data_IF_183573282683
#
_entry.id   IF_183573282683
#
_cell.length_a   1.000
_cell.length_b   1.000
_cell.length_c   1.000
_cell.angle_alpha   90.00
_cell.angle_beta   90.00
_cell.angle_gamma   90.00
#
_symmetry.space_group_name_H-M   'P 1'
#
loop_
_entity.id
_entity.type
_entity.pdbx_description
1 polymer ?
#
# COMPACT_ATOMS: atom_id res chain seq x y z
N UNK A 1 71.75 5.20 -70.36
CA UNK A 1 71.23 4.13 -69.08
C UNK A 1 69.97 5.25 -68.55
N UNK A 2 68.58 4.46 -69.02
CA UNK A 2 67.78 5.37 -68.93
C UNK A 2 66.83 4.61 -67.89
N UNK A 3 66.21 5.57 -67.30
CA UNK A 3 64.99 5.77 -66.33
C UNK A 3 64.16 4.40 -66.39
N UNK A 4 63.97 3.41 -65.14
CA UNK A 4 62.63 3.32 -64.41
C UNK A 4 62.38 3.17 -63.12
N UNK A 5 61.70 4.44 -61.87
CA UNK A 5 60.34 3.74 -61.82
C UNK A 5 60.12 2.61 -60.97
N UNK A 6 60.05 2.19 -59.54
CA UNK A 6 59.25 1.60 -58.78
C UNK A 6 58.60 1.99 -57.01
N UNK A 7 57.73 3.35 -57.09
CA UNK A 7 57.09 3.60 -56.11
C UNK A 7 56.60 2.35 -55.48
N UNK A 8 57.40 2.02 -53.93
CA UNK A 8 56.62 1.09 -53.04
C UNK A 8 55.60 1.93 -51.95
N UNK A 9 54.26 1.64 -52.46
CA UNK A 9 53.33 2.62 -51.60
C UNK A 9 53.68 1.99 -50.26
N UNK A 10 54.15 3.00 -48.98
CA UNK A 10 53.87 2.91 -47.74
C UNK A 10 52.49 2.64 -47.64
N UNK A 11 51.59 1.73 -47.43
CA UNK A 11 49.79 1.81 -47.01
C UNK A 11 50.20 1.49 -45.28
N UNK A 12 49.86 2.71 -44.97
CA UNK A 12 49.81 3.41 -43.45
C UNK A 12 48.51 2.73 -43.12
N UNK A 13 49.03 1.15 -42.49
CA UNK A 13 47.61 0.95 -41.60
C UNK A 13 47.20 2.27 -40.14
N UNK A 14 46.43 2.90 -40.72
CA UNK A 14 45.40 3.81 -39.64
C UNK A 14 44.51 2.35 -39.17
N UNK A 15 45.49 1.84 -37.95
CA UNK A 15 44.48 1.41 -36.62
C UNK A 15 43.25 2.48 -36.28
N UNK A 16 42.44 2.33 -36.95
CA UNK A 16 41.47 2.98 -36.37
C UNK A 16 41.21 2.70 -35.03
N UNK A 17 41.32 2.81 -34.10
CA UNK A 17 40.99 1.99 -32.92
C UNK A 17 39.89 2.90 -32.67
N UNK A 18 38.37 2.05 -33.37
CA UNK A 18 37.19 2.47 -32.24
C UNK A 18 37.11 2.19 -31.16
N UNK A 19 37.83 3.00 -29.96
CA UNK A 19 37.18 2.51 -28.60
C UNK A 19 35.94 2.56 -28.85
N UNK A 20 35.22 0.60 -28.57
CA UNK A 20 34.02 0.90 -28.07
C UNK A 20 33.54 1.45 -27.35
N UNK A 21 32.51 2.66 -27.34
CA UNK A 21 32.34 3.07 -26.17
C UNK A 21 31.61 2.22 -25.69
N UNK A 22 31.98 1.39 -24.77
CA UNK A 22 31.33 1.02 -23.07
C UNK A 22 30.10 2.00 -22.87
N UNK A 23 29.05 1.60 -23.56
CA UNK A 23 27.72 1.72 -22.59
C UNK A 23 28.15 1.83 -21.53
N UNK A 24 27.92 2.83 -19.98
CA UNK A 24 28.18 2.99 -18.77
C UNK A 24 26.92 2.28 -18.89
N UNK A 25 27.34 1.29 -17.74
CA UNK A 25 26.28 0.33 -16.67
C UNK A 25 25.63 1.51 -16.33
N UNK A 26 24.31 1.35 -16.10
CA UNK A 26 23.42 2.40 -15.55
C UNK A 26 23.49 1.84 -14.23
N UNK A 27 23.06 2.58 -13.73
CA UNK A 27 23.52 2.70 -12.25
C UNK A 27 22.10 1.94 -11.87
N UNK A 28 21.86 0.29 -10.97
CA UNK A 28 21.19 0.06 -10.37
C UNK A 28 20.50 0.18 -9.03
N UNK A 29 19.41 0.66 -8.84
CA UNK A 29 18.74 1.19 -7.42
C UNK A 29 17.35 -0.24 -7.35
N UNK A 30 17.83 -0.39 -6.20
CA UNK A 30 16.65 -1.58 -5.75
C UNK A 30 15.65 -0.95 -5.00
N UNK A 31 14.47 -1.05 -5.74
CA UNK A 31 13.36 -0.97 -4.76
C UNK A 31 12.83 -2.23 -4.20
N UNK A 32 12.80 -2.53 -2.75
CA UNK A 32 12.03 -3.64 -2.00
C UNK A 32 10.68 -3.65 -1.27
N UNK A 33 9.76 -3.94 -2.26
CA UNK A 33 8.71 -3.69 -0.96
C UNK A 33 8.28 -5.35 0.04
N UNK A 34 7.38 -5.04 0.56
CA UNK A 34 7.51 -6.22 1.77
C UNK A 34 6.68 -7.47 0.85
N UNK A 35 5.83 -7.55 -0.50
CA UNK A 35 5.34 -8.49 -1.26
C UNK A 35 5.00 -7.89 -2.18
N UNK A 36 4.87 -8.47 -3.22
CA UNK A 36 4.90 -8.52 -5.04
C UNK A 36 3.40 -8.43 -4.63
N UNK A 37 2.70 -9.58 -4.10
CA UNK A 37 1.37 -9.60 -4.32
C UNK A 37 0.29 -8.55 -3.47
N UNK A 38 0.83 -7.75 -3.20
CA UNK A 38 0.13 -6.50 -2.19
C UNK A 38 0.38 -5.05 -3.27
N UNK A 39 -1.29 -4.88 -3.70
CA UNK A 39 -1.12 -3.87 -4.82
C UNK A 39 -0.88 -2.25 -4.27
N UNK A 40 -0.54 -2.25 -2.64
CA UNK A 40 0.19 -1.01 -2.12
C UNK A 40 1.10 -0.64 -2.59
N UNK A 41 2.05 -1.58 -3.48
CA UNK A 41 3.37 -1.13 -3.83
C UNK A 41 3.30 -0.52 -4.73
N UNK A 42 2.55 -1.70 -5.95
CA UNK A 42 2.41 -1.04 -7.17
C UNK A 42 2.47 0.66 -7.69
N UNK A 43 1.87 1.94 -6.73
CA UNK A 43 2.49 2.82 -6.95
C UNK A 43 4.10 2.87 -6.92
N UNK A 44 4.21 2.81 -5.79
CA UNK A 44 5.89 2.91 -5.67
C UNK A 44 6.94 2.03 -6.74
N UNK A 45 6.24 1.11 -7.28
CA UNK A 45 6.79 0.59 -8.36
C UNK A 45 6.84 1.32 -9.93
N UNK A 46 5.68 2.22 -10.01
CA UNK A 46 5.53 2.58 -11.05
C UNK A 46 6.41 3.84 -11.04
N UNK A 47 6.48 4.83 -9.89
CA UNK A 47 7.09 5.69 -9.35
C UNK A 47 8.31 5.75 -9.92
N UNK A 48 9.01 4.30 -8.80
CA UNK A 48 10.20 4.03 -9.40
C UNK A 48 11.05 3.79 -11.00
N UNK A 49 9.49 2.77 -12.21
CA UNK A 49 10.05 3.27 -13.23
C UNK A 49 9.80 4.31 -13.97
N UNK A 50 9.26 4.96 -13.61
CA UNK A 50 8.84 6.39 -14.03
C UNK A 50 10.35 7.19 -13.76
N UNK A 51 10.97 7.18 -12.44
CA UNK A 51 12.48 7.98 -12.01
C UNK A 51 13.63 7.30 -13.16
N UNK A 52 13.58 5.38 -13.42
CA UNK A 52 14.34 4.89 -14.27
C UNK A 52 14.29 5.56 -15.77
N UNK A 53 13.47 5.65 -15.86
CA UNK A 53 13.29 6.57 -17.63
C UNK A 53 14.06 8.25 -17.44
N UNK A 54 13.50 8.82 -16.61
CA UNK A 54 14.34 10.08 -16.40
C UNK A 54 15.28 10.26 -16.10
N UNK A 55 15.37 9.54 -15.63
CA UNK A 55 17.23 9.64 -14.97
C UNK A 55 18.28 8.90 -15.65
N UNK A 56 18.08 7.87 -16.18
CA UNK A 56 18.61 7.05 -17.40
C UNK A 56 19.37 5.70 -16.16
N UNK A 57 18.66 5.85 -15.51
CA UNK A 57 19.10 4.51 -14.31
C UNK A 57 18.13 3.28 -14.36
N UNK A 58 18.68 2.36 -13.62
CA UNK A 58 17.81 1.16 -13.51
C UNK A 58 17.12 0.72 -12.38
N UNK A 59 16.13 0.74 -12.16
CA UNK A 59 15.02 0.24 -11.18
C UNK A 59 14.84 -0.81 -11.31
N UNK A 60 15.33 -1.67 -10.18
CA UNK A 60 15.03 -3.44 -9.48
C UNK A 60 14.36 -3.65 -8.77
N UNK A 61 13.17 -3.34 -8.80
CA UNK A 61 11.74 -3.95 -8.33
C UNK A 61 11.64 -5.26 -7.90
N UNK A 62 12.14 -5.56 -6.78
CA UNK A 62 11.51 -7.20 -6.47
C UNK A 62 12.07 -7.27 -4.79
N UNK A 63 10.92 -8.22 -4.53
CA UNK A 63 10.55 -8.71 -3.27
C UNK A 63 9.93 -10.20 -2.98
N UNK A 64 9.70 -10.66 -2.30
CA UNK A 64 9.27 -11.66 -1.88
C UNK A 64 7.54 -11.62 -2.94
N UNK A 65 7.13 -12.88 -3.01
CA UNK A 65 5.50 -13.03 -3.43
C UNK A 65 4.73 -12.75 -2.24
N UNK A 66 5.04 -13.53 -1.07
CA UNK A 66 4.14 -13.12 -0.23
C UNK A 66 4.65 -12.68 1.14
N UNK A 67 4.10 -11.88 2.11
CA UNK A 67 4.65 -11.63 3.27
C UNK A 67 5.74 -12.54 4.01
N UNK A 68 6.88 -12.66 3.77
CA UNK A 68 8.06 -13.58 4.09
C UNK A 68 9.31 -12.71 4.47
N UNK A 69 9.21 -12.54 5.68
CA UNK A 69 10.51 -11.61 6.51
C UNK A 69 12.13 -12.43 5.74
N UNK A 70 12.08 -13.68 5.95
CA UNK A 70 13.41 -14.03 5.48
C UNK A 70 13.39 -14.33 4.20
N UNK A 71 12.91 -14.12 2.73
CA UNK A 71 12.79 -14.45 1.88
C UNK A 71 13.16 -12.96 1.16
N UNK A 72 12.63 -11.59 2.18
CA UNK A 72 12.98 -10.64 2.38
C UNK A 72 14.36 -10.38 2.45
N UNK A 73 15.07 -10.35 3.59
CA UNK A 73 16.29 -10.71 3.70
C UNK A 73 17.41 -11.40 2.87
N UNK A 74 17.16 -12.44 2.31
CA UNK A 74 17.80 -12.97 1.05
C UNK A 74 17.86 -12.44 -0.16
N UNK A 75 16.81 -11.62 -0.39
CA UNK A 75 16.84 -10.83 -1.46
C UNK A 75 17.45 -9.32 -1.45
N UNK A 76 17.50 -9.29 -0.14
CA UNK A 76 18.73 -7.79 0.21
C UNK A 76 19.63 -8.57 0.30
N UNK A 77 20.35 -9.22 0.69
CA UNK A 77 21.70 -10.22 0.69
C UNK A 77 22.40 -10.56 -0.96
N UNK A 78 21.67 -10.94 -1.57
CA UNK A 78 21.63 -11.02 -2.87
C UNK A 78 22.01 -9.75 -4.39
N UNK A 79 21.39 -8.77 -3.58
CA UNK A 79 21.15 -7.67 -4.03
C UNK A 79 22.51 -6.50 -3.98
N UNK A 80 23.08 -7.05 -2.74
CA UNK A 80 24.63 -6.39 -1.75
C UNK A 80 25.07 -7.37 -2.53
N UNK A 81 25.12 -8.51 -3.14
CA UNK A 81 26.40 -9.08 -3.39
C UNK A 81 26.61 -9.09 -5.22
N UNK A 82 25.18 -8.82 -5.69
CA UNK A 82 25.29 -8.13 -6.97
C UNK A 82 25.95 -6.40 -7.34
N UNK A 83 26.12 -5.93 -6.14
CA UNK A 83 26.37 -4.89 -5.83
C UNK A 83 25.84 -3.98 -6.69
N UNK A 84 24.66 -3.17 -6.35
CA UNK A 84 23.80 -2.47 -6.56
C UNK A 84 24.41 -1.50 -6.16
N UNK A 85 23.69 -0.23 -6.72
CA UNK A 85 23.95 1.25 -6.40
C UNK A 85 23.48 2.05 -5.49
N UNK A 86 22.03 1.35 -4.44
CA UNK A 86 21.61 2.25 -3.89
C UNK A 86 20.04 1.23 -3.46
N UNK A 87 19.96 0.92 -2.71
CA UNK A 87 19.00 -0.04 -2.10
C UNK A 87 17.55 1.06 -1.27
N UNK A 88 16.28 1.06 -1.29
CA UNK A 88 15.07 1.25 -0.83
C UNK A 88 13.98 0.27 -0.08
N UNK A 89 13.92 0.18 1.11
CA UNK A 89 13.31 -1.37 1.68
C UNK A 89 12.15 -0.65 2.83
N UNK A 90 11.48 -1.49 2.31
CA UNK A 90 10.12 -1.22 3.42
C UNK A 90 10.01 -2.72 4.07
N UNK A 91 10.30 -2.56 5.48
CA UNK A 91 10.61 -3.59 6.02
C UNK A 91 9.31 -4.02 6.62
N UNK A 92 9.32 -5.80 6.75
CA UNK A 92 8.33 -6.74 7.09
C UNK A 92 8.69 -7.03 8.29
N UNK A 93 9.65 -7.30 8.89
CA UNK A 93 10.34 -7.37 10.18
C UNK A 93 11.06 -6.90 10.26
N UNK A 94 11.46 -5.78 11.59
CA UNK A 94 12.34 -5.13 11.84
C UNK A 94 13.64 -6.10 12.51
N UNK A 95 13.66 -7.30 13.33
CA UNK A 95 14.35 -7.93 14.07
C UNK A 95 14.99 -8.72 12.84
N UNK A 96 14.66 -9.43 12.03
CA UNK A 96 14.98 -10.09 10.95
C UNK A 96 15.77 -9.49 9.54
N UNK A 97 15.20 -7.79 9.25
CA UNK A 97 16.03 -7.12 8.48
C UNK A 97 16.62 -5.63 8.66
N UNK A 98 16.99 -5.75 9.87
CA UNK A 98 17.84 -4.74 10.63
C UNK A 98 19.52 -5.54 9.89
N UNK A 99 20.17 -6.25 10.44
CA UNK A 99 21.15 -6.85 10.10
C UNK A 99 21.62 -7.00 8.94
N UNK A 100 21.07 -7.09 7.58
CA UNK A 100 20.94 -7.11 5.94
C UNK A 100 21.14 -5.98 5.64
N UNK A 101 19.94 -4.75 6.46
CA UNK A 101 19.99 -3.54 5.88
C UNK A 101 21.69 -3.01 6.38
N UNK A 102 21.95 -3.09 8.02
CA UNK A 102 23.21 -2.62 7.93
C UNK A 102 24.15 -3.11 6.75
N UNK A 103 24.35 -4.42 6.36
CA UNK A 103 25.83 -5.18 6.06
C UNK A 103 25.50 -3.96 4.19
N UNK A 104 24.34 -4.16 4.03
CA UNK A 104 24.53 -3.20 2.96
C UNK A 104 25.13 -1.58 3.03
N UNK A 105 24.35 -1.18 4.22
CA UNK A 105 25.26 -0.17 4.44
C UNK A 105 26.83 -0.16 4.61
N UNK A 106 27.22 -1.31 5.33
CA UNK A 106 28.81 -1.56 5.48
C UNK A 106 29.21 -1.76 3.62
N UNK A 107 28.98 -2.73 2.97
CA UNK A 107 29.15 -2.32 1.49
C UNK A 107 29.40 -1.30 0.89
N UNK A 108 29.35 -0.11 1.53
CA UNK A 108 28.83 1.58 1.01
C UNK A 108 28.36 1.36 -0.33
N UNK A 109 26.86 0.99 0.02
CA UNK A 109 25.42 0.73 -0.73
C UNK A 109 24.61 2.28 0.16
N UNK A 110 24.14 3.13 -0.76
CA UNK A 110 23.29 4.17 -0.01
C UNK A 110 22.11 3.37 0.16
N UNK A 111 21.38 3.10 1.39
CA UNK A 111 20.24 2.31 1.81
C UNK A 111 19.01 3.58 2.91
N UNK A 112 17.91 4.00 2.43
CA UNK A 112 16.55 4.09 3.05
C UNK A 112 15.67 2.97 2.98
N UNK A 113 15.23 3.59 4.18
CA UNK A 113 13.67 3.16 4.50
C UNK A 113 12.51 3.48 3.38
N UNK A 114 11.48 2.66 3.35
CA UNK A 114 10.20 3.69 2.80
C UNK A 114 8.86 2.64 3.10
N UNK A 115 8.10 3.31 3.53
CA UNK A 115 6.73 2.69 4.03
C UNK A 115 6.80 2.35 5.73
N UNK A 116 7.83 1.40 6.12
CA UNK A 116 7.85 0.65 7.09
C UNK A 116 9.38 0.62 7.45
N UNK A 117 9.59 1.04 8.40
CA UNK A 117 11.28 1.41 8.94
C UNK A 117 11.68 0.52 9.82
N UNK A 118 13.01 0.52 10.04
CA UNK A 118 13.90 -0.45 11.18
C UNK A 118 14.90 1.12 11.51
N UNK A 119 14.30 1.66 12.40
CA UNK A 119 14.82 2.79 13.18
C UNK A 119 16.29 2.92 13.80
N UNK A 120 16.17 1.39 14.44
CA UNK A 120 17.82 0.88 14.80
C UNK A 120 18.92 0.08 13.85
N UNK A 121 18.35 0.37 12.76
CA UNK A 121 19.83 0.11 11.56
C UNK A 121 20.33 1.13 11.29
N UNK A 122 21.37 1.07 10.58
CA UNK A 122 22.18 1.73 9.58
C UNK A 122 21.54 2.43 8.64
N UNK A 123 20.32 2.31 8.05
CA UNK A 123 19.66 2.93 6.69
C UNK A 123 19.96 4.83 7.05
N UNK A 124 20.01 5.88 5.93
CA UNK A 124 20.41 7.10 6.14
C UNK A 124 19.29 7.75 6.23
N UNK A 125 18.26 7.34 5.69
CA UNK A 125 16.46 7.94 6.08
C UNK A 125 15.14 7.24 6.32
N UNK A 126 14.53 7.49 5.98
CA UNK A 126 13.08 6.78 6.07
C UNK A 126 12.26 8.12 5.13
N UNK A 127 11.24 7.27 4.27
CA UNK A 127 10.32 8.17 3.79
C UNK A 127 8.98 7.36 3.93
N UNK A 128 7.94 7.99 4.90
CA UNK A 128 6.81 7.30 4.91
C UNK A 128 5.80 7.50 6.22
N UNK A 129 4.85 7.56 6.11
CA UNK A 129 3.84 8.00 7.20
C UNK A 129 4.01 8.31 8.17
N UNK A 130 3.35 8.98 9.19
CA UNK A 130 3.68 9.03 10.78
C UNK A 130 2.30 8.00 10.66
N UNK A 131 2.63 7.20 11.31
CA UNK A 131 1.83 5.84 11.33
C UNK A 131 0.88 5.95 12.79
N UNK A 132 1.91 6.13 13.68
CA UNK A 132 0.89 6.42 15.12
C UNK A 132 -0.24 7.52 14.74
N UNK A 133 -0.37 8.89 14.08
CA UNK A 133 -0.52 10.12 13.98
C UNK A 133 -1.88 9.44 12.92
N UNK A 134 -1.85 8.48 12.05
CA UNK A 134 -2.85 7.91 11.31
C UNK A 134 -3.95 6.54 11.52
N UNK A 135 -2.51 6.22 12.46
CA UNK A 135 -3.94 5.22 13.44
C UNK A 135 -4.59 6.38 14.55
N UNK A 136 -4.28 6.88 15.27
CA UNK A 136 -4.93 8.04 16.17
C UNK A 136 -5.86 8.55 15.44
N UNK A 137 -5.83 9.27 14.00
CA UNK A 137 -6.87 9.70 13.23
C UNK A 137 -8.27 8.42 13.33
N UNK A 138 -7.82 7.16 13.11
CA UNK A 138 -9.00 6.28 12.84
C UNK A 138 -9.72 6.11 14.30
N UNK A 139 -9.28 5.74 15.31
CA UNK A 139 -9.69 5.99 16.25
C UNK A 139 -10.24 6.96 16.54
N UNK A 140 -10.24 8.29 16.62
CA UNK A 140 -10.22 9.25 16.94
C UNK A 140 -12.00 9.41 16.13
N UNK A 141 -11.81 8.96 14.78
CA UNK A 141 -12.78 8.70 13.96
C UNK A 141 -14.10 8.22 14.62
N UNK A 142 -13.24 7.17 14.65
CA UNK A 142 -14.84 6.04 15.22
C UNK A 142 -15.09 6.27 16.83
N UNK A 143 -14.30 6.97 17.79
CA UNK A 143 -14.97 7.43 19.07
C UNK A 143 -15.78 9.51 18.60
N UNK A 144 -15.59 9.58 17.87
CA UNK A 144 -16.44 10.71 17.18
C UNK A 144 -17.74 10.05 16.66
N UNK A 145 -17.65 9.11 15.72
CA UNK A 145 -19.16 8.29 15.55
C UNK A 145 -19.86 7.84 16.82
N UNK A 146 -19.09 7.05 17.14
CA UNK A 146 -20.00 6.82 18.44
C UNK A 146 -19.50 7.32 19.89
N UNK A 147 -19.86 8.22 20.24
CA UNK A 147 -18.94 8.67 22.12
C UNK A 147 -19.30 7.93 22.98
N UNK A 148 -20.42 7.38 22.91
CA UNK A 148 -20.34 6.02 24.13
C UNK A 148 -19.50 5.17 24.23
N UNK A 149 -18.77 5.07 22.86
CA UNK A 149 -18.02 4.10 22.85
C UNK A 149 -18.65 2.29 22.75
N UNK A 150 -18.13 1.48 22.87
CA UNK A 150 -18.39 0.11 22.41
C UNK A 150 -17.78 -0.63 22.34
N UNK A 151 -17.69 -2.13 21.33
CA UNK A 151 -17.12 -2.94 20.96
C UNK A 151 -16.83 -3.27 19.68
N UNK A 152 -14.77 -3.50 19.71
CA UNK A 152 -14.11 -2.91 18.15
C UNK A 152 -13.46 -4.05 17.87
N UNK A 153 -12.83 -4.40 16.45
CA UNK A 153 -11.78 -5.35 16.80
C UNK A 153 -11.03 -4.36 15.34
N UNK A 154 -9.71 -4.89 15.17
CA UNK A 154 -8.96 -4.39 14.28
C UNK A 154 -8.45 -5.71 13.26
N UNK A 155 -8.09 -5.29 12.04
CA UNK A 155 -7.23 -6.35 11.17
C UNK A 155 -5.76 -5.20 10.85
N UNK A 156 -4.83 -6.03 11.24
CA UNK A 156 -3.40 -5.81 11.27
C UNK A 156 -2.65 -6.66 9.95
N UNK A 157 -1.65 -6.19 9.33
CA UNK A 157 -0.48 -6.75 8.64
C UNK A 157 0.43 -8.20 9.25
N UNK A 158 1.77 -7.80 9.14
CA UNK A 158 2.82 -8.60 9.61
C UNK A 158 2.83 -7.85 11.26
N UNK A 159 2.88 -9.10 12.28
CA UNK A 159 2.78 -8.60 13.63
C UNK A 159 4.05 -8.24 14.05
N UNK A 160 5.35 -7.97 13.25
CA UNK A 160 6.83 -7.64 13.45
C UNK A 160 6.80 -6.47 12.68
N UNK A 161 5.91 -5.80 11.71
CA UNK A 161 6.13 -4.71 11.03
C UNK A 161 5.82 -3.70 12.06
N UNK A 162 6.60 -2.49 12.56
CA UNK A 162 6.68 -1.66 13.22
C UNK A 162 5.67 -0.66 12.69
N UNK A 163 5.81 -0.42 11.42
CA UNK A 163 4.51 0.67 10.97
C UNK A 163 2.90 0.00 11.35
N UNK A 164 3.04 -0.63 11.19
CA UNK A 164 1.71 -1.59 11.78
C UNK A 164 0.81 -1.55 13.36
N UNK A 165 2.14 -1.70 14.10
CA UNK A 165 2.38 -1.76 15.37
C UNK A 165 1.98 -0.22 15.82
N UNK A 166 2.51 0.50 15.35
CA UNK A 166 2.29 2.08 15.55
C UNK A 166 1.03 2.85 15.19
N UNK A 167 0.15 1.75 13.99
CA UNK A 167 -1.00 2.36 13.56
C UNK A 167 -1.95 1.71 14.68
N UNK A 168 -1.61 0.43 15.32
CA UNK A 168 -2.46 0.03 16.28
C UNK A 168 -2.58 0.69 17.44
N UNK A 169 -1.22 1.01 18.36
CA UNK A 169 -1.20 2.14 19.19
C UNK A 169 -1.72 3.02 18.78
N UNK A 170 -1.92 3.90 17.98
CA UNK A 170 -2.90 4.82 17.58
C UNK A 170 -4.05 4.59 17.52
N UNK A 171 -4.61 3.56 16.96
CA UNK A 171 -5.76 3.06 17.12
C UNK A 171 -6.44 2.99 18.22
N UNK A 172 -6.01 2.64 19.63
CA UNK A 172 -6.25 2.41 20.50
C UNK A 172 -6.27 3.98 21.69
N UNK A 173 -5.17 4.28 21.04
CA UNK A 173 -4.78 5.71 21.70
C UNK A 173 -6.15 6.63 21.43
N UNK A 174 -6.49 7.18 19.93
CA UNK A 174 -7.74 7.89 19.37
C UNK A 174 -8.95 7.55 19.64
N UNK A 175 -9.20 6.48 20.01
CA UNK A 175 -10.59 5.34 20.71
C UNK A 175 -10.66 6.01 22.32
N UNK A 176 -10.12 6.05 23.01
CA UNK A 176 -10.48 6.47 24.44
C UNK A 176 -11.28 5.81 25.26
N UNK A 177 -11.29 5.99 26.28
CA UNK A 177 -12.52 5.64 27.22
C UNK A 177 -13.65 4.68 26.58
N UNK A 178 -14.40 3.59 27.18
CA UNK A 178 -16.15 2.96 26.30
C UNK A 178 -15.71 1.91 25.32
N UNK A 179 -14.24 2.22 24.79
CA UNK A 179 -14.06 0.85 24.08
C UNK A 179 -13.43 -0.14 24.28
N UNK A 180 -13.96 -1.33 23.88
CA UNK A 180 -13.52 -2.69 24.54
C UNK A 180 -13.04 -3.69 23.36
N UNK A 181 -11.83 -4.03 23.29
CA UNK A 181 -11.60 -4.76 22.28
C UNK A 181 -11.95 -6.22 22.35
N UNK A 182 -12.52 -6.48 20.97
CA UNK A 182 -12.90 -8.19 21.03
C UNK A 182 -11.51 -8.58 21.25
N UNK A 183 -11.66 -10.50 21.62
CA UNK A 183 -10.88 -11.08 22.04
C UNK A 183 -10.10 -11.58 20.93
N UNK A 184 -8.72 -12.31 20.72
CA UNK A 184 -8.43 -12.36 19.39
C UNK A 184 -7.71 -11.01 18.48
N UNK A 185 -8.39 -10.05 18.97
CA UNK A 185 -8.26 -8.37 18.16
C UNK A 185 -6.40 -7.88 18.44
N UNK A 186 -5.83 -7.56 17.85
CA UNK A 186 -5.75 -7.05 16.21
C UNK A 186 -5.74 -9.15 15.37
N UNK A 187 -6.31 -9.11 14.44
CA UNK A 187 -6.30 -9.23 13.39
C UNK A 187 -5.12 -9.91 12.68
N UNK A 188 -3.99 -10.81 12.33
CA UNK A 188 -2.62 -10.54 11.78
C UNK A 188 -3.27 -11.15 10.54
N UNK A 189 -3.36 -10.15 9.20
CA UNK A 189 -3.52 -10.71 7.54
C UNK A 189 -2.14 -11.33 7.67
N UNK A 190 -1.08 -10.48 7.42
CA UNK A 190 0.29 -10.62 6.51
C UNK A 190 0.24 -9.95 5.53
N UNK A 191 0.03 -9.12 5.51
CA UNK A 191 -0.57 -8.14 4.29
C UNK A 191 -1.51 -8.84 3.15
N UNK A 192 -2.04 -9.96 3.43
CA UNK A 192 -3.03 -10.24 2.75
C UNK A 192 -4.50 -9.96 2.57
N UNK A 193 -5.01 -9.22 1.24
CA UNK A 193 -6.37 -9.26 1.31
C UNK A 193 -7.67 -9.75 1.33
N UNK A 194 -7.04 -11.07 0.68
CA UNK A 194 -8.48 -12.05 0.98
C UNK A 194 -8.43 -12.44 2.29
N UNK A 195 -7.09 -12.89 2.72
CA UNK A 195 -7.60 -13.39 4.54
C UNK A 195 -8.06 -11.95 5.63
N UNK A 196 -7.53 -10.94 5.05
CA UNK A 196 -8.11 -9.69 5.49
C UNK A 196 -9.62 -9.34 5.78
N UNK A 197 -10.44 -9.79 4.49
CA UNK A 197 -11.37 -10.10 4.33
C UNK A 197 -12.52 -11.41 5.17
N UNK A 198 -11.58 -12.20 5.37
CA UNK A 198 -12.13 -13.31 5.34
C UNK A 198 -12.17 -13.22 7.06
N UNK A 199 -11.08 -12.24 7.84
CA UNK A 199 -10.62 -12.44 9.15
C UNK A 199 -12.03 -11.39 9.66
N UNK A 200 -12.35 -9.90 8.94
CA UNK A 200 -13.35 -9.50 9.29
C UNK A 200 -15.06 -10.10 9.14
N UNK A 201 -14.91 -10.93 7.96
CA UNK A 201 -16.13 -11.49 8.38
C UNK A 201 -16.47 -12.15 8.26
N UNK A 202 -15.55 -13.50 9.56
CA UNK A 202 -15.67 -14.26 10.79
C UNK A 202 -15.74 -13.75 11.99
N UNK A 203 -15.03 -12.38 12.08
CA UNK A 203 -15.02 -11.20 13.52
C UNK A 203 -17.29 -10.96 13.37
N UNK A 204 -17.54 -10.80 12.35
CA UNK A 204 -18.70 -10.51 12.32
C UNK A 204 -19.93 -11.40 12.65
N UNK A 205 -19.14 -12.71 12.18
CA UNK A 205 -20.21 -13.61 12.19
C UNK A 205 -20.21 -14.04 14.02
N UNK A 206 -19.19 -14.05 14.82
CA UNK A 206 -18.46 -14.49 15.96
C UNK A 206 -18.96 -13.07 16.90
N UNK A 207 -19.24 -12.34 16.65
CA UNK A 207 -19.56 -10.67 17.29
C UNK A 207 -20.57 -10.19 16.39
N UNK A 208 -21.69 -10.18 16.27
CA UNK A 208 -23.01 -10.00 14.88
C UNK A 208 -23.38 -8.58 16.07
N UNK A 209 -23.10 -8.02 17.08
CA UNK A 209 -23.08 -7.01 18.35
C UNK A 209 -22.21 -5.93 18.08
N UNK A 210 -21.24 -6.59 17.36
CA UNK A 210 -19.76 -5.44 17.54
C UNK A 210 -19.52 -4.46 16.47
N UNK A 211 -19.46 -3.30 17.73
CA UNK A 211 -19.28 -1.50 16.78
C UNK A 211 -18.49 -0.84 16.08
N UNK A 212 -17.21 -1.57 15.88
CA UNK A 212 -16.52 -0.98 14.96
C UNK A 212 -15.57 -1.95 14.20
N UNK A 213 -14.96 -2.39 13.04
CA UNK A 213 -14.29 -2.87 12.41
C UNK A 213 -13.47 -1.78 11.78
N UNK A 214 -11.93 -1.85 12.55
CA UNK A 214 -11.02 -0.73 12.67
C UNK A 214 -9.66 -1.23 11.45
N UNK A 215 -9.72 -1.45 10.30
CA UNK A 215 -8.82 -1.90 9.48
C UNK A 215 -7.36 -0.83 9.95
N UNK A 216 -6.26 -1.34 10.34
CA UNK A 216 -4.96 -0.55 10.46
C UNK A 216 -4.19 -0.52 8.96
N UNK A 217 -5.16 -1.21 7.67
CA UNK A 217 -4.21 -1.11 6.91
C UNK A 217 -5.22 -1.05 5.86
N UNK A 218 -5.04 -0.86 4.03
CA UNK A 218 -6.13 -1.12 3.14
C UNK A 218 -6.64 -2.01 2.50
N UNK A 219 -5.69 -3.22 3.55
CA UNK A 219 -6.03 -4.63 2.79
C UNK A 219 -7.61 -5.12 2.03
N UNK A 220 -8.48 -5.17 3.25
CA UNK A 220 -9.69 -5.32 2.87
C UNK A 220 -10.80 -4.41 1.66
N UNK A 221 -9.84 -2.81 1.31
CA UNK A 221 -10.14 -2.35 0.49
C UNK A 221 -9.72 -2.85 -1.09
N UNK A 222 -9.00 -3.42 -1.00
CA UNK A 222 -8.09 -4.10 -2.48
C UNK A 222 -8.79 -5.10 -2.98
N UNK A 223 -9.64 -5.81 -2.27
CA UNK A 223 -10.87 -6.94 -2.97
C UNK A 223 -11.63 -6.29 -3.68
N UNK A 224 -11.86 -6.38 -4.76
CA UNK A 224 -13.14 -6.25 -5.34
C UNK A 224 -14.58 -7.07 -5.01
N UNK A 225 -15.36 -6.47 -4.70
CA UNK A 225 -16.79 -6.75 -3.63
C UNK A 225 -16.91 -7.24 -2.74
N UNK A 226 -15.48 -7.19 -2.13
CA UNK A 226 -16.05 -6.85 -0.83
C UNK A 226 -16.31 -6.33 0.18
N UNK A 227 -16.89 -4.74 -0.80
CA UNK A 227 -17.91 -4.16 -0.39
C UNK A 227 -18.96 -4.24 -1.06
N UNK A 228 -19.54 -5.20 -1.36
CA UNK A 228 -20.48 -5.90 -2.15
C UNK A 228 -20.78 -7.45 -1.60
N UNK A 229 -19.93 -8.33 -0.71
CA UNK A 229 -20.10 -9.31 -0.18
C UNK A 229 -20.38 -9.35 0.97
N UNK A 230 -19.89 -9.94 2.11
CA UNK A 230 -20.23 -10.26 3.43
C UNK A 230 -19.56 -8.79 4.33
N UNK A 231 -18.72 -8.71 4.05
CA UNK A 231 -18.14 -7.58 4.62
C UNK A 231 -18.22 -6.37 4.70
N UNK A 232 -18.86 -5.86 2.95
CA UNK A 232 -19.92 -4.76 2.79
C UNK A 232 -21.51 -4.87 3.29
N UNK A 233 -21.98 -6.07 3.36
CA UNK A 233 -23.15 -5.87 3.97
C UNK A 233 -23.29 -6.09 5.53
N UNK A 234 -21.89 -6.36 6.15
CA UNK A 234 -21.89 -6.16 7.63
C UNK A 234 -21.31 -4.63 7.44
N UNK A 235 -20.57 -3.80 7.04
CA UNK A 235 -20.68 -2.31 6.87
C UNK A 235 -21.35 -1.87 6.97
N UNK A 236 -22.73 -2.40 5.80
CA UNK A 236 -24.55 -1.76 6.18
C UNK A 236 -25.08 -2.07 7.06
N UNK A 237 -24.65 -3.28 7.72
CA UNK A 237 -25.29 -3.46 9.29
C UNK A 237 -25.22 -2.37 10.10
N UNK A 238 -23.48 -2.18 10.42
CA UNK A 238 -22.87 -1.16 11.29
C UNK A 238 -23.23 0.49 10.85
N UNK A 239 -23.36 0.39 9.70
CA UNK A 239 -23.97 2.00 8.95
C UNK A 239 -25.16 2.28 9.84
N UNK A 240 -26.34 1.04 9.45
CA UNK A 240 -27.63 1.50 9.58
C UNK A 240 -28.37 0.94 11.02
N UNK A 241 -27.18 1.12 12.00
CA UNK A 241 -27.61 0.72 13.60
C UNK A 241 -28.58 2.46 14.03
N UNK A 242 -29.59 1.92 14.54
CA UNK A 242 -30.18 2.98 15.61
C UNK A 242 -29.59 4.16 16.32
N UNK A 243 -28.57 3.71 16.74
CA UNK A 243 -27.10 4.05 18.15
C UNK A 243 -26.89 5.36 17.00
N UNK A 244 -26.47 5.29 15.53
CA UNK A 244 -25.36 5.65 14.84
C UNK A 244 -26.74 7.26 14.51
N UNK A 245 -25.83 8.17 14.71
CA UNK A 245 -26.07 9.81 14.05
C UNK A 245 -26.64 9.54 12.72
N UNK A 246 -27.82 9.73 12.62
CA UNK A 246 -28.88 9.83 11.40
C UNK A 246 -27.69 10.36 9.95
N UNK A 247 -26.89 11.28 9.71
CA UNK A 247 -26.34 11.54 8.77
C UNK A 247 -24.97 10.47 8.01
N UNK A 248 -24.82 9.33 9.16
CA UNK A 248 -23.83 8.32 9.30
C UNK A 248 -24.59 7.28 8.19
N UNK A 249 -25.93 7.11 8.56
CA UNK A 249 -26.98 5.94 8.35
C UNK A 249 -27.87 6.64 7.16
N UNK A 250 -27.77 7.18 6.51
CA UNK A 250 -27.92 8.07 5.33
C UNK A 250 -26.75 8.22 4.28
N UNK A 251 -25.91 8.06 4.93
CA UNK A 251 -24.62 8.32 3.71
C UNK A 251 -24.19 9.60 3.60
N UNK A 252 -24.41 10.42 4.52
CA UNK A 252 -24.74 12.26 4.36
C UNK A 252 -24.02 12.52 5.29
N UNK A 253 -22.66 12.18 5.70
CA UNK A 253 -21.45 12.49 6.09
C UNK A 253 -20.48 13.26 5.30
N UNK A 254 -20.78 15.02 5.23
CA UNK A 254 -20.98 16.25 4.30
C UNK A 254 -18.89 16.08 4.46
N UNK A 255 -19.04 16.35 3.25
CA UNK A 255 -17.37 16.54 2.35
C UNK A 255 -16.72 17.89 3.41
N UNK A 256 -17.04 18.10 4.19
CA UNK A 256 -16.48 19.01 5.16
C UNK A 256 -15.38 18.64 6.44
N UNK A 257 -13.63 18.21 6.05
CA UNK A 257 -12.76 18.23 7.01
C UNK A 257 -11.87 17.16 6.43
N UNK A 258 -12.23 16.45 5.47
CA UNK A 258 -11.11 15.37 4.83
C UNK A 258 -9.96 15.44 3.66
N UNK A 259 -9.71 17.42 3.99
CA UNK A 259 -9.27 17.64 2.76
C UNK A 259 -7.18 17.65 3.22
N UNK A 260 -7.19 17.03 4.13
CA UNK A 260 -5.49 16.86 4.32
C UNK A 260 -4.91 14.93 4.15
N UNK A 261 -5.20 14.36 3.38
CA UNK A 261 -4.64 13.28 2.91
C UNK A 261 -4.88 13.01 1.90
N UNK A 262 -4.28 13.04 1.50
CA UNK A 262 -3.38 13.21 0.23
C UNK A 262 -4.29 12.22 -1.08
N UNK A 263 -4.09 13.28 -2.10
CA UNK A 263 -4.75 12.98 -3.50
C UNK A 263 -4.46 11.66 -4.03
N UNK A 264 -5.69 11.04 -4.07
CA UNK A 264 -5.86 9.71 -4.61
C UNK A 264 -6.94 8.44 -4.24
N UNK A 265 -8.06 8.67 -4.93
CA UNK A 265 -9.53 8.50 -4.62
C UNK A 265 -9.91 9.02 -3.34
N UNK A 266 -11.23 10.33 -4.10
CA UNK A 266 -12.56 10.67 -3.10
C UNK A 266 -13.43 9.34 -2.82
N UNK A 267 -13.67 9.15 -1.73
CA UNK A 267 -14.84 8.68 -1.76
C UNK A 267 -15.24 7.24 -0.65
N UNK A 268 -14.17 6.47 -0.70
CA UNK A 268 -14.10 4.65 -0.55
C UNK A 268 -14.90 4.66 1.17
N UNK A 269 -15.22 5.33 1.89
CA UNK A 269 -15.85 5.04 3.23
C UNK A 269 -17.42 5.50 3.07
N UNK A 270 -17.55 6.34 1.88
CA UNK A 270 -19.09 6.95 1.50
C UNK A 270 -19.91 6.14 0.87
N UNK A 271 -19.65 5.16 0.14
CA UNK A 271 -19.87 3.86 -1.15
C UNK A 271 -20.56 3.16 -0.21
N UNK A 272 -19.97 2.65 0.88
CA UNK A 272 -20.47 1.65 2.14
C UNK A 272 -21.97 1.86 2.63
N UNK A 273 -22.08 3.09 2.76
CA UNK A 273 -23.00 3.55 3.61
C UNK A 273 -24.11 4.46 3.03
N UNK A 274 -23.83 4.29 1.69
CA UNK A 274 -25.05 4.86 0.59
C UNK A 274 -25.56 3.63 0.28
N UNK A 275 -27.27 3.88 0.47
CA UNK A 275 -28.49 2.71 -0.25
C UNK A 275 -28.32 2.55 -1.95
N UNK A 276 -28.40 1.25 -2.29
CA UNK A 276 -27.82 1.23 -3.98
C UNK A 276 -29.26 1.76 -4.37
N UNK A 277 -28.67 1.96 -6.02
CA UNK A 277 -29.82 2.99 -6.60
C UNK A 277 -30.20 1.48 -7.62
N UNK A 278 -31.42 1.20 -6.97
CA UNK A 278 -31.81 -0.67 -7.20
C UNK A 278 -33.27 -0.70 -6.12
N UNK A 279 -33.48 -0.58 -5.25
CA UNK A 279 -34.46 -1.02 -4.39
C UNK A 279 -35.21 0.24 -4.07
N UNK A 280 -35.92 1.21 -5.27
CA UNK A 280 -36.91 2.15 -5.48
C UNK A 280 -37.94 1.26 -6.43
N UNK A 281 -38.77 0.64 -5.30
CA UNK A 281 -40.15 0.56 -6.27
C UNK A 281 -40.82 -0.47 -7.38
N UNK A 282 -41.01 -1.45 -7.73
CA UNK A 282 -41.69 -1.72 -8.61
C UNK A 282 -43.02 -0.93 -8.09
N UNK A 283 -44.05 -0.76 -8.86
CA UNK A 283 -45.27 -0.03 -8.64
C UNK A 283 -45.71 1.38 -8.33
N UNK A 284 -45.76 2.26 -8.85
CA UNK A 284 -47.16 2.31 -9.17
C UNK A 284 -47.06 3.50 -10.56
N UNK A 285 -47.86 3.44 -11.69
CA UNK A 285 -48.01 3.51 -12.92
C UNK A 285 -48.19 4.94 -13.49
N UNK A 286 -47.59 5.44 -14.63
CA UNK A 286 -48.12 6.50 -14.69
C UNK A 286 -49.20 6.65 -15.90
N UNK A 287 -50.42 6.76 -15.70
CA UNK A 287 -51.17 6.69 -17.09
C UNK A 287 -51.35 7.94 -17.74
N UNK A 288 -50.90 8.11 -18.82
CA UNK A 288 -51.31 9.39 -20.60
C UNK A 288 -49.88 10.25 -20.29
N UNK A 289 -49.61 9.99 -21.61
CA UNK A 289 -49.25 11.35 -22.71
C UNK A 289 -48.61 10.02 -23.90
N UNK A 290 -49.15 9.67 -25.10
CA UNK A 290 -49.57 10.50 -26.16
C UNK A 290 -48.80 10.43 -27.43
N UNK A 291 -49.57 9.90 -28.43
CA UNK A 291 -48.67 9.28 -29.59
C UNK A 291 -49.10 10.86 -30.52
N UNK A 292 -48.22 10.75 -31.15
CA UNK A 292 -47.97 11.83 -31.95
C UNK A 292 -47.09 11.24 -33.18
N UNK A 293 -47.62 10.92 -33.96
CA UNK A 293 -46.85 10.40 -35.30
C UNK A 293 -46.50 11.56 -36.51
N UNK A 294 -45.38 11.46 -36.81
CA UNK A 294 -44.82 12.24 -38.11
C UNK A 294 -46.10 12.39 -39.54
N UNK A 295 -46.35 13.84 -39.85
CA UNK A 295 -46.51 14.32 -40.82
C UNK A 295 -47.09 15.48 -40.80
#
# INVERSE_FOLDING_TARGET
>A
MKKLLLTAVALGAVMTMAGGANAADKLRFALVPKAMNNPYFDLSRDGCMDASKKLGIECVYIAPVEHEPASEAQIVQDLVTQGIDGLAISVADVDALTNVIDQAVAAGIPTITFDADAPGSKRQAFVGTDNYAMGKAIGEMAAKLKPSGGTYAMVSGGPAAANLNDRVRGVIDGLGAGWTQVAGSPLYCNDDAALAVQQLQDTLTAHPDIDALLPVGGWPLFVPDAAEDGAGAAARRLCQRPDRPAALRDGRAGDGDAAEAEEGREGAGDHLCRPRHGDAGQRQGVPGQGEVSLS
#
